data_IF_941974086000
#
_entry.id   IF_941974086000
#
_cell.length_a   1.000
_cell.length_b   1.000
_cell.length_c   1.000
_cell.angle_alpha   90.00
_cell.angle_beta   90.00
_cell.angle_gamma   90.00
#
_symmetry.space_group_name_H-M   'P 1'
#
loop_
_entity.id
_entity.type
_entity.pdbx_description
1 polymer ?
#
# COMPACT_ATOMS: atom_id res chain seq x y z
N UNK A 1 26.71 9.95 -12.43
CA UNK A 1 25.43 9.95 -12.23
C UNK A 1 24.35 11.07 -12.17
N UNK A 2 23.32 10.90 -12.90
CA UNK A 2 22.40 12.15 -12.88
C UNK A 2 21.28 11.27 -11.90
N UNK A 3 21.42 12.67 -10.90
CA UNK A 3 20.34 12.14 -9.36
C UNK A 3 19.33 12.15 -10.12
N UNK A 4 18.37 11.05 -10.48
CA UNK A 4 16.98 11.29 -10.92
C UNK A 4 16.18 11.40 -9.79
N UNK A 5 15.65 12.11 -10.15
CA UNK A 5 14.66 13.40 -9.48
C UNK A 5 13.74 12.46 -8.42
N UNK A 6 14.38 12.00 -7.11
CA UNK A 6 13.21 11.74 -5.78
C UNK A 6 11.59 12.34 -6.12
N UNK A 7 10.82 11.74 -6.28
CA UNK A 7 9.17 12.51 -5.67
C UNK A 7 9.39 13.74 -5.24
N UNK A 8 9.20 15.00 -6.08
CA UNK A 8 8.90 15.76 -4.81
C UNK A 8 8.04 16.30 -4.54
N UNK A 9 7.07 15.19 -4.40
CA UNK A 9 5.49 15.54 -3.80
C UNK A 9 4.63 16.00 -4.52
N UNK A 10 3.38 15.75 -4.56
CA UNK A 10 2.19 16.71 -5.15
C UNK A 10 1.44 17.63 -4.21
N UNK A 11 1.24 18.88 -4.91
CA UNK A 11 0.46 19.77 -4.48
C UNK A 11 -1.05 19.52 -4.20
N UNK A 12 -2.23 19.88 -3.56
CA UNK A 12 -3.53 19.62 -3.12
C UNK A 12 -4.21 19.62 -4.58
N UNK A 13 -3.91 20.85 -5.52
CA UNK A 13 -4.45 20.07 -6.56
C UNK A 13 -4.39 18.82 -7.88
N UNK A 14 -2.62 18.87 -7.69
CA UNK A 14 -2.14 17.59 -8.09
C UNK A 14 -2.65 16.35 -7.31
N UNK A 15 -2.86 16.25 -6.00
CA UNK A 15 -3.63 15.06 -5.37
C UNK A 15 -5.09 14.90 -6.18
N UNK A 16 -5.58 16.09 -6.17
CA UNK A 16 -7.00 16.12 -6.76
C UNK A 16 -7.33 15.06 -7.91
N UNK A 17 -6.17 15.50 -8.61
CA UNK A 17 -6.48 14.43 -9.95
C UNK A 17 -5.63 13.46 -9.95
N UNK A 18 -4.43 12.95 -9.40
CA UNK A 18 -3.95 11.65 -8.77
C UNK A 18 -4.88 10.92 -8.23
N UNK A 19 -5.62 11.31 -7.43
CA UNK A 19 -6.91 10.65 -6.69
C UNK A 19 -7.96 10.29 -7.83
N UNK A 20 -8.35 10.73 -8.84
CA UNK A 20 -9.34 10.59 -9.80
C UNK A 20 -9.83 9.34 -10.40
N UNK A 21 -9.09 8.59 -10.69
CA UNK A 21 -9.27 7.49 -11.06
C UNK A 21 -9.67 6.13 -9.88
N UNK A 22 -9.06 6.41 -8.92
CA UNK A 22 -9.27 5.69 -7.60
C UNK A 22 -10.74 6.20 -7.24
N UNK A 23 -11.43 7.54 -7.35
CA UNK A 23 -12.20 7.98 -6.92
C UNK A 23 -13.88 7.46 -7.68
N UNK A 24 -13.00 7.75 -8.77
CA UNK A 24 -14.46 7.37 -9.88
C UNK A 24 -14.45 5.50 -9.77
N UNK A 25 -13.81 4.74 -9.50
CA UNK A 25 -14.12 3.26 -8.91
C UNK A 25 -14.50 3.32 -7.84
N UNK A 26 -14.14 3.57 -6.78
CA UNK A 26 -14.48 3.65 -5.55
C UNK A 26 -15.99 4.54 -5.23
N UNK A 27 -16.36 5.36 -6.00
CA UNK A 27 -18.11 5.44 -5.82
C UNK A 27 -18.50 4.53 -7.05
N UNK A 28 -18.35 4.46 -8.07
CA UNK A 28 -18.85 3.33 -9.02
C UNK A 28 -19.30 1.68 -8.17
N UNK A 29 -17.90 0.98 -7.64
CA UNK A 29 -18.38 0.03 -6.75
C UNK A 29 -18.77 -0.30 -5.63
N UNK A 30 -18.72 0.95 -4.73
CA UNK A 30 -18.73 0.75 -3.27
C UNK A 30 -19.93 1.51 -2.94
N UNK A 31 -20.37 2.78 -3.79
CA UNK A 31 -20.72 4.13 -3.31
C UNK A 31 -19.89 4.90 -2.15
N UNK A 32 -18.72 4.93 -2.64
CA UNK A 32 -17.54 5.38 -1.89
C UNK A 32 -17.07 6.71 -2.44
N UNK A 33 -17.10 7.71 -1.82
CA UNK A 33 -15.80 8.99 -2.33
C UNK A 33 -14.75 9.16 -1.47
N UNK A 34 -13.67 9.84 -1.65
CA UNK A 34 -12.38 9.88 -1.03
C UNK A 34 -12.48 11.95 -0.86
N UNK A 35 -12.83 12.62 -0.07
CA UNK A 35 -12.95 14.02 0.10
C UNK A 35 -11.40 14.13 -0.21
N UNK A 36 -11.71 14.54 -0.98
CA UNK A 36 -10.37 15.01 -1.65
C UNK A 36 -9.62 16.41 -0.89
N UNK A 37 -10.69 17.12 -0.51
CA UNK A 37 -10.80 18.56 0.06
C UNK A 37 -10.00 18.68 1.03
N UNK A 38 -10.55 17.58 2.00
CA UNK A 38 -9.90 17.41 3.22
C UNK A 38 -8.38 16.37 3.72
N UNK A 39 -7.58 16.66 1.99
CA UNK A 39 -6.50 15.93 1.78
C UNK A 39 -5.00 17.15 2.39
N UNK A 40 -4.77 16.64 3.24
CA UNK A 40 -2.85 17.50 3.71
C UNK A 40 -1.79 16.63 2.52
N UNK A 41 -1.86 17.42 1.58
CA UNK A 41 -0.84 17.47 0.89
C UNK A 41 0.53 16.82 1.39
N UNK A 42 0.81 17.64 2.55
CA UNK A 42 2.27 17.55 3.09
C UNK A 42 2.27 15.79 3.56
N UNK A 43 1.16 15.30 4.30
CA UNK A 43 0.80 14.06 4.88
C UNK A 43 1.12 13.25 3.93
N UNK A 44 -0.01 13.39 2.93
CA UNK A 44 -0.26 12.87 1.89
C UNK A 44 1.32 12.47 0.85
N UNK A 45 2.35 13.10 0.93
CA UNK A 45 3.43 12.93 0.34
C UNK A 45 4.09 12.04 1.20
N UNK A 46 4.42 12.57 2.32
CA UNK A 46 4.88 11.64 3.39
C UNK A 46 4.62 10.29 3.18
N UNK A 47 3.57 9.88 3.35
CA UNK A 47 2.97 8.50 3.21
C UNK A 47 2.95 7.95 1.67
N UNK A 48 2.83 8.55 0.77
CA UNK A 48 3.03 8.91 -0.79
C UNK A 48 4.95 8.07 -0.44
N UNK A 49 5.48 8.31 -0.62
CA UNK A 49 6.97 8.04 -0.28
C UNK A 49 7.26 6.74 0.37
N UNK A 50 6.44 6.84 1.45
CA UNK A 50 6.84 5.49 2.52
C UNK A 50 6.25 4.39 1.46
N UNK A 51 4.95 4.46 1.00
CA UNK A 51 4.47 3.18 0.62
C UNK A 51 4.73 3.15 -0.53
N UNK A 52 5.26 3.59 -1.38
CA UNK A 52 6.07 3.39 -2.58
C UNK A 52 7.64 3.17 -1.96
N UNK A 53 8.24 3.13 -1.38
CA UNK A 53 9.76 2.79 -0.71
C UNK A 53 8.96 0.92 -0.36
N UNK A 54 7.79 1.09 0.40
CA UNK A 54 7.73 0.11 0.97
C UNK A 54 7.03 -1.16 -0.19
N UNK A 55 6.18 -0.74 -0.84
CA UNK A 55 5.91 -1.63 -2.21
C UNK A 55 7.50 -1.71 -3.75
N UNK A 56 7.67 -1.01 -3.37
CA UNK A 56 9.28 -1.28 -3.91
C UNK A 56 10.39 -2.73 -3.61
N UNK A 57 10.40 -2.61 -2.18
CA UNK A 57 11.02 -3.66 -1.08
C UNK A 57 10.32 -4.77 -1.59
N UNK A 58 8.75 -4.84 -1.15
CA UNK A 58 7.91 -6.33 -1.09
C UNK A 58 7.63 -6.49 -2.76
N UNK A 59 7.69 -5.75 -3.72
CA UNK A 59 7.95 -6.33 -5.23
C UNK A 59 9.35 -6.67 -5.17
N UNK A 60 10.52 -6.45 -4.77
CA UNK A 60 12.03 -6.77 -4.86
C UNK A 60 11.96 -8.18 -4.18
N UNK A 61 11.60 -8.18 -2.79
CA UNK A 61 11.86 -9.68 -2.43
C UNK A 61 11.30 -10.85 -2.53
N UNK A 62 9.85 -10.41 -3.12
CA UNK A 62 9.24 -11.34 -4.32
C UNK A 62 10.06 -11.66 -5.51
N UNK A 63 10.63 -11.10 -5.88
CA UNK A 63 11.37 -11.04 -7.74
C UNK A 63 13.07 -11.90 -7.02
N UNK A 64 13.15 -12.01 -5.72
CA UNK A 64 14.48 -12.27 -5.10
C UNK A 64 13.96 -13.30 -4.58
N UNK A 65 12.96 -14.18 -4.64
CA UNK A 65 12.94 -15.58 -3.54
C UNK A 65 12.73 -15.39 -2.47
N UNK A 66 12.62 -14.13 -1.73
CA UNK A 66 11.90 -14.13 0.08
C UNK A 66 10.98 -15.15 -0.12
N UNK A 67 10.81 -15.71 0.99
CA UNK A 67 9.58 -16.08 1.61
C UNK A 67 8.78 -15.10 2.57
N UNK A 68 7.22 -15.70 2.01
CA UNK A 68 6.49 -14.40 2.52
C UNK A 68 6.36 -14.26 4.08
N UNK A 69 6.96 -15.40 4.75
CA UNK A 69 6.76 -15.51 6.28
C UNK A 69 8.80 -14.90 6.56
N UNK A 70 9.27 -14.63 5.76
CA UNK A 70 11.26 -14.02 6.13
C UNK A 70 10.89 -12.54 7.39
N UNK A 71 11.40 -12.82 8.31
CA UNK A 71 11.64 -11.67 9.45
C UNK A 71 11.93 -10.09 8.77
N UNK A 72 12.92 -10.10 7.74
CA UNK A 72 12.41 -8.77 6.64
C UNK A 72 11.57 -8.47 5.97
N UNK A 73 10.96 -8.98 5.89
CA UNK A 73 9.56 -9.16 5.15
C UNK A 73 8.66 -8.85 5.97
N UNK A 74 8.23 -9.70 7.14
CA UNK A 74 7.18 -9.54 8.30
C UNK A 74 7.67 -8.02 8.97
N UNK A 75 8.91 -7.57 9.05
CA UNK A 75 9.74 -6.30 9.65
C UNK A 75 8.79 -5.14 9.00
N UNK A 76 9.10 -5.20 7.48
CA UNK A 76 8.99 -4.11 6.52
C UNK A 76 6.77 -3.82 6.92
N UNK A 77 6.68 -4.76 6.73
CA UNK A 77 4.55 -4.77 6.78
C UNK A 77 4.44 -4.06 8.38
N UNK A 78 5.24 -4.17 9.71
CA UNK A 78 5.45 -4.07 10.87
C UNK A 78 5.38 -2.44 10.61
N UNK A 79 6.54 -2.24 9.88
CA UNK A 79 7.15 -0.76 9.91
C UNK A 79 6.13 0.61 8.84
N UNK A 80 5.50 -0.41 8.16
CA UNK A 80 4.61 0.42 7.44
C UNK A 80 2.74 0.20 7.94
N UNK A 81 2.96 -0.64 8.54
CA UNK A 81 1.66 -0.10 9.33
C UNK A 81 1.44 0.50 10.26
N UNK A 82 2.49 0.94 11.07
CA UNK A 82 3.41 2.14 11.78
C UNK A 82 3.06 2.98 11.33
N UNK A 83 4.04 3.27 9.96
CA UNK A 83 3.38 4.48 9.06
C UNK A 83 1.40 4.85 8.79
N UNK A 84 1.00 3.93 8.61
CA UNK A 84 -0.64 3.86 8.34
C UNK A 84 -1.43 4.41 9.68
N UNK A 85 -0.87 3.95 10.71
CA UNK A 85 -1.01 4.11 12.07
C UNK A 85 -1.41 5.82 12.39
N UNK A 86 -0.13 6.66 12.07
CA UNK A 86 -0.32 8.19 11.64
C UNK A 86 -1.85 8.67 11.22
N UNK A 87 -2.45 8.16 10.40
CA UNK A 87 -3.36 8.51 9.56
C UNK A 87 -5.00 7.69 9.68
N UNK A 88 -4.36 6.64 10.12
CA UNK A 88 -5.85 5.03 10.19
C UNK A 88 -5.85 4.56 10.90
N UNK A 89 -6.53 3.88 11.70
CA UNK A 89 -7.08 3.19 12.86
C UNK A 89 -6.34 1.81 12.44
N UNK A 90 -5.20 0.80 12.14
CA UNK A 90 -5.02 -0.19 11.57
C UNK A 90 -4.47 -1.06 12.71
N UNK A 91 -4.25 -2.25 12.37
CA UNK A 91 -3.65 -3.09 13.15
C UNK A 91 -2.69 -4.39 12.20
N UNK A 92 -1.95 -5.18 12.60
CA UNK A 92 -1.78 -6.75 11.65
C UNK A 92 -2.82 -7.42 10.94
N UNK A 93 -4.19 -7.60 11.50
CA UNK A 93 -5.48 -8.19 11.24
C UNK A 93 -5.98 -7.00 10.34
N UNK A 94 -6.18 -6.01 10.28
CA UNK A 94 -7.02 -5.12 9.89
C UNK A 94 -5.98 -4.67 8.20
N UNK A 95 -4.56 -4.85 8.38
CA UNK A 95 -3.88 -4.97 7.48
C UNK A 95 -3.80 -6.26 6.43
N UNK A 96 -3.91 -7.29 6.93
CA UNK A 96 -4.07 -8.43 6.48
C UNK A 96 -5.47 -8.67 5.87
N UNK A 97 -6.31 -8.18 6.62
CA UNK A 97 -8.08 -7.78 5.89
C UNK A 97 -7.53 -6.77 4.92
N UNK A 98 -7.13 -5.48 4.45
CA UNK A 98 -6.93 -4.98 3.48
C UNK A 98 -6.19 -5.19 2.51
N UNK A 99 -5.01 -6.05 2.33
CA UNK A 99 -4.39 -6.73 1.92
C UNK A 99 -5.21 -7.93 0.61
N UNK A 100 -6.06 -8.84 2.10
CA UNK A 100 -6.97 -9.27 1.02
C UNK A 100 -7.83 -8.58 0.39
N UNK A 101 -8.39 -8.04 0.61
CA UNK A 101 -9.37 -6.72 -0.05
C UNK A 101 -8.46 -6.16 -1.37
N UNK A 102 -7.51 -5.81 -1.60
CA UNK A 102 -6.78 -5.77 -2.13
C UNK A 102 -6.57 -7.00 -3.61
N UNK A 103 -6.10 -8.19 -3.23
CA UNK A 103 -6.06 -9.41 -3.86
C UNK A 103 -7.64 -10.00 -4.35
N UNK A 104 -8.57 -9.79 -4.20
CA UNK A 104 -10.07 -10.02 -4.29
C UNK A 104 -10.33 -9.10 -5.04
N UNK A 105 -10.08 -7.78 -5.24
CA UNK A 105 -10.34 -6.32 -6.08
C UNK A 105 -10.04 -6.30 -7.28
N UNK A 106 -10.89 -6.08 -8.46
CA UNK A 106 -10.25 -6.66 -9.68
C UNK A 106 -9.11 -5.50 -10.07
N UNK A 107 -9.31 -3.89 -9.51
CA UNK A 107 -8.73 -2.72 -9.85
C UNK A 107 -7.23 -2.71 -8.94
N UNK A 108 -7.67 -2.81 -7.46
CA UNK A 108 -6.29 -3.05 -6.72
C UNK A 108 -5.48 -4.50 -7.52
N UNK A 109 -5.99 -5.72 -7.85
CA UNK A 109 -5.42 -6.51 -7.82
C UNK A 109 -4.24 -6.31 -9.02
N UNK A 110 -4.69 -5.87 -10.35
CA UNK A 110 -4.49 -5.36 -11.44
C UNK A 110 -3.05 -4.12 -11.29
N UNK A 111 -3.46 -3.42 -9.80
CA UNK A 111 -2.42 -2.41 -10.02
C UNK A 111 -1.13 -2.96 -9.58
N UNK A 112 -1.15 -3.93 -8.20
CA UNK A 112 -0.29 -4.88 -7.72
C UNK A 112 0.30 -5.26 -8.95
N UNK A 113 -0.45 -6.47 -9.59
CA UNK A 113 0.32 -7.32 -10.14
C UNK A 113 1.10 -6.59 -11.70
N UNK A 114 0.68 -5.40 -11.67
CA UNK A 114 1.41 -4.32 -12.60
C UNK A 114 2.62 -4.07 -12.76
N UNK A 115 2.86 -4.42 -10.99
CA UNK A 115 4.04 -3.96 -10.45
C UNK A 115 5.37 -4.88 -10.22
N UNK A 116 5.03 -6.40 -10.47
CA UNK A 116 5.29 -7.42 -9.91
C UNK A 116 4.44 -8.56 -9.87
N UNK A 117 4.33 -9.62 -10.79
CA UNK A 117 3.61 -10.27 -11.14
C UNK A 117 3.36 -11.46 -9.65
N UNK A 118 2.73 -11.56 -9.00
CA UNK A 118 2.59 -12.51 -7.84
C UNK A 118 2.30 -11.29 -6.71
N UNK A 119 2.59 -10.02 -6.95
CA UNK A 119 3.08 -9.30 -5.67
C UNK A 119 1.34 -9.40 -4.80
N UNK A 120 0.43 -9.29 -5.53
CA UNK A 120 -0.99 -9.22 -4.63
C UNK A 120 -1.34 -10.57 -3.81
N UNK A 121 -0.57 -11.96 -4.05
CA UNK A 121 -0.43 -12.83 -3.38
C UNK A 121 0.38 -12.76 -2.15
N UNK A 122 1.71 -12.40 -2.74
CA UNK A 122 2.29 -12.47 -2.08
C UNK A 122 2.34 -11.71 -0.61
N UNK A 123 1.91 -10.31 -1.17
CA UNK A 123 1.66 -9.31 0.49
C UNK A 123 0.41 -9.83 1.19
N UNK A 124 -0.85 -10.01 0.70
CA UNK A 124 -1.49 -11.07 1.42
C UNK A 124 -1.17 -12.29 2.42
N UNK A 125 -0.16 -12.76 1.18
CA UNK A 125 0.06 -14.47 2.45
C UNK A 125 1.19 -13.64 3.63
N UNK A 126 2.01 -12.53 3.06
CA UNK A 126 2.73 -11.98 4.36
C UNK A 126 1.93 -11.48 5.67
N UNK A 127 1.46 -10.70 5.05
CA UNK A 127 0.22 -9.71 6.16
C UNK A 127 -0.29 -10.93 6.66
N UNK A 128 -1.48 -12.25 5.98
CA UNK A 128 -1.84 -13.12 6.90
C UNK A 128 -0.70 -14.05 8.58
N UNK A 129 0.50 -14.09 7.89
CA UNK A 129 1.00 -14.42 8.62
C UNK A 129 1.66 -13.70 9.58
N UNK A 130 2.05 -12.64 9.29
CA UNK A 130 2.26 -11.83 10.42
C UNK A 130 1.07 -11.79 11.56
N UNK A 131 -0.18 -11.64 11.12
CA UNK A 131 -1.59 -11.26 11.75
C UNK A 131 -1.50 -12.51 12.88
N UNK A 132 -1.78 -13.29 12.20
CA UNK A 132 -1.31 -15.34 12.94
C UNK A 132 -0.29 -14.83 14.04
N UNK A 133 0.84 -14.45 13.90
CA UNK A 133 1.76 -14.65 14.90
C UNK A 133 1.23 -13.47 16.06
N UNK A 134 0.78 -12.28 16.20
CA UNK A 134 -0.21 -11.32 16.92
C UNK A 134 -1.16 -11.82 17.72
N UNK A 135 -1.75 -12.82 17.60
CA UNK A 135 -2.53 -13.40 17.94
C UNK A 135 -2.16 -15.04 18.85
N UNK A 136 -0.59 -15.01 19.22
CA UNK A 136 -0.47 -16.35 19.99
C UNK A 136 0.39 -16.06 21.19
#
# INVERSE_FOLDING_TARGET
MKTEKMFAGLNKEEWGEALKDQNEYLQKEYGYSIDAEAVDAAVMNENAEEAAQFMAFMARSLKDGLSAQDETVLSAIQKHIACLRRTMEIDAAGFAAQSRFFLTDDFHRSMLEGQQTGLSYYLCIAADHLAARETE
#
